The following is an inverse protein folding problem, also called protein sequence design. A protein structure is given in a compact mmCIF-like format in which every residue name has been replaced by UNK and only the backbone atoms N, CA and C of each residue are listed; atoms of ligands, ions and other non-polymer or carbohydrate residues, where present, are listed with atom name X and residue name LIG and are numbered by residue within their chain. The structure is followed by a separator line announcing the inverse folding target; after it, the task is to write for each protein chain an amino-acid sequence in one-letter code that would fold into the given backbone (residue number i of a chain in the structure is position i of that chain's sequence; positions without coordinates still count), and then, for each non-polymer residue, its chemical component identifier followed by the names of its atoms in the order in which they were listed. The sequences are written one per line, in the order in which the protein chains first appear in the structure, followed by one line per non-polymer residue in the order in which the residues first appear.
data_IF_411361460456
#
_entry.id   IF_411361460456
#
_cell.length_a   1.000
_cell.length_b   1.000
_cell.length_c   1.000
_cell.angle_alpha   90.00
_cell.angle_beta   90.00
_cell.angle_gamma   90.00
#
_symmetry.space_group_name_H-M   'P 1'
#
loop_
_entity.id
_entity.type
_entity.pdbx_description
1 polymer ?
#
# COMPACT_ATOMS: atom_id res chain seq x y z
N UNK A 1 5.42 -18.71 17.61
CA UNK A 1 5.49 -17.66 17.42
C UNK A 1 5.48 -17.55 16.32
N UNK A 2 4.84 -16.58 14.90
CA UNK A 2 4.94 -16.33 13.68
C UNK A 2 6.13 -15.17 13.75
N UNK A 3 7.35 -15.44 13.17
CA UNK A 3 7.89 -14.05 12.81
C UNK A 3 7.43 -13.47 11.55
N UNK A 4 6.72 -11.88 11.72
CA UNK A 4 6.34 -11.32 10.42
C UNK A 4 7.15 -10.70 9.49
N UNK A 5 8.59 -10.47 9.89
CA UNK A 5 9.47 -9.64 9.56
C UNK A 5 11.05 -9.85 9.79
N UNK A 6 11.32 -10.47 9.15
CA UNK A 6 13.23 -11.17 9.59
C UNK A 6 14.17 -10.79 8.45
N UNK A 7 15.17 -10.35 9.16
CA UNK A 7 16.16 -10.10 7.82
C UNK A 7 17.75 -10.39 8.78
N UNK A 8 18.23 -11.18 7.99
CA UNK A 8 19.59 -11.70 8.37
C UNK A 8 20.63 -10.91 7.34
N UNK A 9 21.83 -10.47 8.19
CA UNK A 9 23.00 -9.89 7.28
C UNK A 9 23.40 -10.58 6.38
N UNK A 10 23.83 -9.60 4.87
CA UNK A 10 24.94 -9.86 4.19
C UNK A 10 26.23 -9.90 4.15
N UNK A 11 27.25 -10.86 3.77
CA UNK A 11 28.65 -10.27 3.83
C UNK A 11 29.00 -9.15 2.93
N UNK A 12 29.50 -8.41 3.39
CA UNK A 12 29.85 -6.67 3.05
C UNK A 12 28.70 -5.94 3.70
N UNK A 13 27.76 -5.72 3.76
CA UNK A 13 26.43 -4.99 3.78
C UNK A 13 26.92 -4.04 5.00
N UNK A 14 26.66 -2.51 4.09
CA UNK A 14 26.56 -1.75 5.65
C UNK A 14 25.41 -1.82 6.44
N UNK A 15 25.19 -1.23 7.53
CA UNK A 15 24.19 -1.08 8.11
C UNK A 15 22.90 -0.19 7.92
N UNK A 16 23.07 0.54 7.07
CA UNK A 16 21.99 1.17 6.00
C UNK A 16 21.05 0.44 6.13
N UNK A 17 22.21 -0.30 4.84
CA UNK A 17 21.10 -0.96 3.81
C UNK A 17 20.24 -2.04 4.29
N UNK A 18 20.81 -2.96 5.18
CA UNK A 18 20.18 -3.41 6.55
C UNK A 18 18.76 -2.82 7.06
N UNK A 19 18.77 -2.01 7.79
CA UNK A 19 18.02 -1.30 8.00
C UNK A 19 17.03 -1.04 6.81
N UNK A 20 17.59 -0.39 5.46
CA UNK A 20 16.40 -0.58 4.49
C UNK A 20 15.89 -1.79 4.05
N UNK A 21 16.55 -2.84 4.01
CA UNK A 21 15.56 -4.23 3.58
C UNK A 21 15.12 -4.37 4.80
N UNK A 22 15.06 -4.20 6.22
CA UNK A 22 14.51 -4.89 7.08
C UNK A 22 13.01 -3.80 7.14
N UNK A 23 13.00 -2.62 7.09
CA UNK A 23 11.97 -1.67 6.40
C UNK A 23 11.06 -2.05 5.72
N UNK A 24 11.70 -1.87 4.22
CA UNK A 24 10.82 -2.65 3.10
C UNK A 24 10.43 -4.20 3.55
N UNK A 25 11.07 -5.01 3.79
CA UNK A 25 9.98 -5.79 4.57
C UNK A 25 8.57 -6.06 5.30
N UNK A 26 9.16 -5.09 6.45
CA UNK A 26 7.69 -4.40 7.64
C UNK A 26 7.20 -4.00 6.51
N UNK A 27 7.17 -3.18 5.80
CA UNK A 27 6.21 -2.76 4.71
C UNK A 27 5.65 -3.54 3.84
N UNK A 28 6.34 -4.78 3.00
CA UNK A 28 5.88 -5.51 2.33
C UNK A 28 5.05 -6.70 3.29
N UNK A 29 5.48 -6.45 4.53
CA UNK A 29 4.49 -7.71 5.09
C UNK A 29 3.05 -7.00 5.34
N UNK A 30 2.77 -5.47 5.81
CA UNK A 30 1.86 -5.02 5.99
C UNK A 30 1.12 -5.16 7.40
N UNK A 31 2.07 -5.41 8.68
CA UNK A 31 1.60 -5.73 9.27
C UNK A 31 1.16 -4.33 10.27
N UNK A 32 1.67 -3.32 10.07
CA UNK A 32 1.34 -2.43 10.68
C UNK A 32 -0.05 -1.58 10.15
N UNK A 33 -0.19 -1.21 9.20
CA UNK A 33 -1.55 -0.77 9.11
C UNK A 33 -2.88 -1.50 9.27
N UNK A 34 -2.24 -3.37 9.08
CA UNK A 34 -3.30 -4.14 9.64
C UNK A 34 -3.80 -3.62 11.15
N UNK A 35 -2.62 -3.85 11.80
CA UNK A 35 -2.77 -3.23 13.46
C UNK A 35 -3.42 -1.94 13.39
N UNK A 36 -3.00 -1.26 13.47
CA UNK A 36 -3.86 0.53 13.02
C UNK A 36 -5.20 -0.03 12.52
N UNK A 37 -5.28 -0.53 12.01
CA UNK A 37 -6.89 -0.84 11.69
C UNK A 37 -7.49 -1.39 12.01
N UNK A 38 -7.27 -2.23 13.29
CA UNK A 38 -8.05 -3.31 13.86
C UNK A 38 -7.74 -2.76 15.08
N UNK A 39 -7.38 -1.62 15.28
CA UNK A 39 -7.38 -0.92 16.69
C UNK A 39 -8.43 -0.64 17.45
N UNK A 40 -9.26 -0.18 16.83
CA UNK A 40 -10.48 0.14 17.28
C UNK A 40 -11.72 -0.95 16.33
N UNK A 41 -12.75 -0.66 17.42
CA UNK A 41 -13.81 -1.38 16.76
C UNK A 41 -14.65 -0.25 15.81
N UNK A 42 -14.82 -0.48 14.58
CA UNK A 42 -15.76 0.07 13.20
C UNK A 42 -17.08 -0.38 13.10
N UNK A 43 -17.78 0.42 13.27
CA UNK A 43 -19.35 -0.21 12.32
C UNK A 43 -19.30 -0.61 11.13
N UNK A 44 -20.43 -1.68 10.88
CA UNK A 44 -20.15 -1.86 9.20
C UNK A 44 -21.13 -1.08 8.41
N UNK A 45 -20.60 -0.71 7.44
CA UNK A 45 -21.13 0.56 6.83
C UNK A 45 -22.52 -0.05 5.88
N UNK A 46 -23.62 0.85 5.73
CA UNK A 46 -24.86 0.18 4.94
C UNK A 46 -24.14 0.59 3.65
N UNK A 47 -25.24 -0.40 3.04
CA UNK A 47 -25.34 -0.82 1.52
C UNK A 47 -24.77 1.03 0.42
N UNK A 48 -25.93 1.66 1.25
CA UNK A 48 -26.02 2.95 0.51
C UNK A 48 -24.27 3.92 0.57
N UNK A 49 -23.77 3.54 1.90
CA UNK A 49 -22.69 4.30 2.04
C UNK A 49 -21.44 3.40 0.99
N UNK A 50 -21.55 2.30 1.10
CA UNK A 50 -20.43 1.36 0.19
C UNK A 50 -20.71 1.46 -1.31
N UNK A 51 -21.59 1.77 -1.99
CA UNK A 51 -21.90 2.18 -3.00
C UNK A 51 -21.20 3.84 -3.46
N UNK A 52 -21.66 4.51 -2.05
CA UNK A 52 -21.21 5.94 -2.75
C UNK A 52 -20.20 5.96 -2.15
N UNK A 53 -18.82 5.39 -1.74
CA UNK A 53 -17.40 4.96 -1.69
C UNK A 53 -17.57 4.72 -3.04
N UNK A 54 -18.21 3.65 -3.41
CA UNK A 54 -17.67 3.00 -4.95
C UNK A 54 -17.99 3.87 -6.03
N UNK A 55 -18.86 4.72 -6.52
CA UNK A 55 -18.98 5.50 -7.44
C UNK A 55 -17.92 6.76 -6.88
N UNK A 56 -17.68 7.26 -6.01
CA UNK A 56 -16.19 8.07 -6.04
C UNK A 56 -15.11 7.69 -6.52
N UNK A 57 -14.80 6.17 -6.32
CA UNK A 57 -13.51 5.78 -6.75
C UNK A 57 -13.96 5.80 -8.38
N UNK A 58 -14.90 5.53 -8.68
CA UNK A 58 -15.02 5.44 -10.20
C UNK A 58 -14.60 6.49 -11.01
N UNK A 59 -15.55 7.57 -10.26
CA UNK A 59 -15.54 9.17 -11.40
C UNK A 59 -13.63 9.42 -10.74
N UNK A 60 -13.43 9.42 -10.03
CA UNK A 60 -11.87 9.81 -9.72
C UNK A 60 -10.84 8.72 -10.42
N UNK A 61 -11.08 7.67 -11.13
CA UNK A 61 -10.33 6.54 -11.89
C UNK A 61 -10.54 7.38 -13.27
N UNK A 62 -11.37 7.89 -13.87
CA UNK A 62 -11.98 8.48 -15.27
C UNK A 62 -11.32 9.61 -15.09
N UNK A 63 -11.23 10.65 -14.00
CA UNK A 63 -10.70 12.12 -14.03
C UNK A 63 -9.27 11.65 -14.77
N UNK A 64 -8.77 10.76 -13.77
CA UNK A 64 -7.16 10.75 -13.81
C UNK A 64 -6.97 10.41 -15.04
N UNK A 65 -7.77 9.34 -15.48
CA UNK A 65 -7.26 9.16 -17.15
C UNK A 65 -7.82 10.58 -18.32
N UNK A 66 -8.58 11.15 -18.11
CA UNK A 66 -8.60 11.99 -18.58
C UNK A 66 -7.60 13.54 -18.29
N UNK A 67 -7.25 13.31 -17.38
CA UNK A 67 -6.03 14.62 -17.12
C UNK A 67 -4.72 13.95 -17.37
N UNK A 68 -4.71 12.57 -17.59
CA UNK A 68 -3.25 12.05 -18.18
C UNK A 68 -3.40 12.44 -19.50
N UNK A 69 -4.72 12.37 -20.15
CA UNK A 69 -4.73 12.16 -21.48
C UNK A 69 -4.53 13.75 -21.97
N UNK A 70 -4.88 15.10 -21.15
CA UNK A 70 -4.92 16.55 -20.96
C UNK A 70 -3.31 16.60 -20.87
N UNK A 71 -2.32 16.06 -20.93
CA UNK A 71 -0.55 15.75 -20.11
C UNK A 71 -0.64 16.52 -18.74
N UNK A 72 -2.13 16.78 -18.26
CA UNK A 72 -2.11 16.98 -16.88
C UNK A 72 -1.42 16.74 -16.01
N UNK A 73 -1.38 15.22 -15.51
CA UNK A 73 -1.01 14.48 -14.99
C UNK A 73 -0.23 12.96 -15.37
N UNK A 74 1.15 13.30 -15.17
CA UNK A 74 2.16 11.41 -15.49
C UNK A 74 1.39 10.50 -14.98
N UNK A 75 1.59 9.72 -15.87
CA UNK A 75 1.29 7.90 -15.59
C UNK A 75 2.09 7.55 -14.72
N UNK A 76 1.10 7.45 -13.81
CA UNK A 76 1.89 6.83 -12.32
C UNK A 76 2.33 5.27 -13.10
N UNK A 77 3.80 4.70 -13.25
CA UNK A 77 4.32 3.29 -12.80
C UNK A 77 3.47 2.59 -12.28
N UNK A 78 2.69 1.22 -12.64
CA UNK A 78 2.45 0.19 -11.79
C UNK A 78 3.40 0.08 -10.92
N UNK A 79 3.40 0.11 -10.04
CA UNK A 79 4.67 -0.18 -8.63
C UNK A 79 4.48 -1.38 -8.92
N UNK A 80 5.96 -1.50 -9.24
CA UNK A 80 6.55 -2.68 -9.86
C UNK A 80 5.46 -4.28 -9.10
N UNK A 81 5.17 -4.85 -9.88
CA UNK A 81 4.93 -6.14 -9.45
C UNK A 81 5.26 -6.81 -7.92
N UNK A 82 4.56 -7.16 -6.72
CA UNK A 82 5.24 -7.60 -5.87
C UNK A 82 5.97 -8.74 -6.01
N UNK A 83 6.76 -9.18 -6.44
CA UNK A 83 7.41 -10.34 -6.34
C UNK A 83 7.10 -10.79 -5.76
N UNK A 84 6.49 -12.22 -5.93
CA UNK A 84 5.80 -13.23 -4.65
C UNK A 84 7.18 -13.51 -4.37
#
# INVERSE_FOLDING_TARGET
MATNAEVTKNEGESAINLIRRFSKRVQGAGVIPRIRGNRYRTRTKSKAVARKSALKRIARREEVQELIKLGKMLEKPLRGQRRK
#
